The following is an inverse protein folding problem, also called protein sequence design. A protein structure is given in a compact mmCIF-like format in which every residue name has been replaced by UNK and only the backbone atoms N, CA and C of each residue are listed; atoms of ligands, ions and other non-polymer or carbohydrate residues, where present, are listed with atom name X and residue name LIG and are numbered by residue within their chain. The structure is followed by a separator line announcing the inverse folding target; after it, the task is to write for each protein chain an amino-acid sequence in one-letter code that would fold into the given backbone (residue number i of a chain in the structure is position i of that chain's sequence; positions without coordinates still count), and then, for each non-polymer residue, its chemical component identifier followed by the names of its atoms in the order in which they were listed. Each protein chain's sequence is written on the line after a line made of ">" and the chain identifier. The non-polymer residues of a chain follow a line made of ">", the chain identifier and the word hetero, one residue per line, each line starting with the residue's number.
data_IF_916527694120
#
_entry.id   IF_916527694120
#
_cell.length_a   1.000
_cell.length_b   1.000
_cell.length_c   1.000
_cell.angle_alpha   90.00
_cell.angle_beta   90.00
_cell.angle_gamma   90.00
#
_symmetry.space_group_name_H-M   'P 1'
#
loop_
_entity.id
_entity.type
_entity.pdbx_description
1 polymer ?
#
# COMPACT_ATOMS: atom_id res chain seq x y z
N UNK A 1 8.48 25.39 -10.51
CA UNK A 1 7.87 23.76 -10.50
C UNK A 1 8.96 23.00 -9.42
N UNK A 2 8.18 22.33 -8.29
CA UNK A 2 9.16 21.41 -7.61
C UNK A 2 7.88 20.18 -7.89
N UNK A 3 9.07 19.44 -8.21
CA UNK A 3 8.77 18.06 -8.61
C UNK A 3 9.84 17.08 -7.84
N UNK A 4 8.57 16.51 -6.58
CA UNK A 4 9.62 15.70 -5.59
C UNK A 4 9.43 14.25 -6.06
N UNK A 5 10.54 13.39 -6.21
CA UNK A 5 10.96 12.44 -6.65
C UNK A 5 10.51 11.50 -5.58
N UNK A 6 9.71 10.69 -5.53
CA UNK A 6 9.70 9.59 -4.85
C UNK A 6 10.15 8.33 -5.34
N UNK A 7 9.93 7.17 -4.78
CA UNK A 7 9.95 5.58 -5.49
C UNK A 7 8.66 5.19 -6.43
N UNK A 8 8.70 4.79 -7.84
CA UNK A 8 8.50 4.48 -8.43
C UNK A 8 7.34 3.44 -8.22
N UNK A 9 7.39 2.68 -6.89
CA UNK A 9 6.50 1.56 -6.14
C UNK A 9 6.04 2.74 -5.02
N UNK A 10 5.34 3.66 -4.98
CA UNK A 10 5.11 4.76 -4.13
C UNK A 10 4.10 5.31 -5.05
N UNK A 11 2.86 4.84 -3.95
CA UNK A 11 1.56 5.04 -5.07
C UNK A 11 0.90 6.80 -3.79
N UNK A 12 2.02 7.15 -2.94
CA UNK A 12 1.70 8.04 -1.72
C UNK A 12 0.72 8.92 -2.16
N UNK A 13 1.15 9.61 -3.77
CA UNK A 13 0.05 10.16 -4.58
C UNK A 13 -1.56 10.04 -4.74
N UNK A 14 -1.67 9.44 -5.00
CA UNK A 14 -3.14 8.10 -5.23
C UNK A 14 -3.56 8.33 -3.73
N UNK A 15 -2.87 7.87 -2.64
CA UNK A 15 -3.54 7.77 -1.02
C UNK A 15 -3.82 9.29 -0.96
N UNK A 16 -3.16 10.27 -1.09
CA UNK A 16 -3.24 11.42 -0.73
C UNK A 16 -4.67 12.29 -1.37
N UNK A 17 -5.02 12.12 -3.03
CA UNK A 17 -5.97 12.15 -3.66
C UNK A 17 -7.05 11.21 -3.30
N UNK A 18 -7.05 10.35 -2.39
CA UNK A 18 -8.25 9.43 -1.96
C UNK A 18 -8.55 8.80 -2.81
N UNK A 19 -7.62 8.18 -4.33
CA UNK A 19 -8.05 7.20 -5.18
C UNK A 19 -7.55 5.94 -4.68
N UNK A 20 -7.04 5.39 -3.27
CA UNK A 20 -6.38 3.94 -2.80
C UNK A 20 -6.10 4.00 -1.24
N UNK A 21 -6.62 3.55 -1.08
CA UNK A 21 -6.61 3.61 0.63
C UNK A 21 -4.77 2.89 0.83
N UNK A 22 -4.02 3.11 1.89
CA UNK A 22 -2.46 2.59 1.93
C UNK A 22 -2.69 1.03 1.90
N UNK A 23 -3.21 0.25 2.10
CA UNK A 23 -3.31 -1.49 2.67
C UNK A 23 -3.56 -1.79 1.02
N UNK A 24 -3.70 -0.90 -0.03
CA UNK A 24 -4.13 -1.36 -1.60
C UNK A 24 -3.08 -0.97 -2.45
N UNK A 25 -1.90 -0.07 -1.53
CA UNK A 25 -0.65 0.22 -2.31
C UNK A 25 0.06 -1.03 -2.10
N UNK A 26 0.70 -1.86 -3.31
CA UNK A 26 1.48 -2.77 -3.93
C UNK A 26 2.49 -2.61 -2.27
N UNK A 27 3.32 -1.59 -2.79
CA UNK A 27 4.56 -1.78 -1.60
C UNK A 27 4.41 -1.58 0.24
N UNK A 28 2.72 -1.48 0.10
CA UNK A 28 2.65 -0.96 1.75
C UNK A 28 2.89 -1.67 2.54
N UNK A 29 3.33 -2.06 3.39
CA UNK A 29 3.98 -2.83 4.26
C UNK A 29 4.64 -3.73 4.23
N UNK A 30 5.38 -3.87 2.79
CA UNK A 30 6.51 -4.92 2.35
C UNK A 30 7.85 -4.06 1.84
N UNK A 31 7.96 -3.19 1.37
CA UNK A 31 8.71 -2.80 0.69
C UNK A 31 8.54 -1.37 1.29
N UNK A 32 7.53 -0.81 1.78
CA UNK A 32 7.44 0.49 2.13
C UNK A 32 6.80 0.21 3.71
N UNK A 33 7.91 0.55 4.78
CA UNK A 33 7.64 0.54 5.89
C UNK A 33 8.22 1.57 6.67
N UNK A 34 7.48 2.12 7.93
CA UNK A 34 8.46 3.06 8.96
C UNK A 34 10.00 3.05 8.96
N UNK A 35 10.34 1.87 9.14
CA UNK A 35 11.72 1.65 9.10
C UNK A 35 12.03 2.44 7.51
N UNK A 36 11.43 1.22 6.65
CA UNK A 36 11.97 1.56 5.06
C UNK A 36 10.79 2.67 4.33
N UNK A 37 10.88 4.17 4.46
CA UNK A 37 10.00 4.64 3.82
C UNK A 37 10.19 5.05 2.60
N UNK A 38 8.89 4.41 1.32
CA UNK A 38 9.34 5.16 0.21
C UNK A 38 8.58 6.40 -0.53
N UNK A 39 8.19 6.77 0.59
CA UNK A 39 7.45 8.81 0.56
C UNK A 39 7.08 8.80 1.64
N UNK A 40 6.77 10.25 1.25
CA UNK A 40 6.63 11.19 2.49
C UNK A 40 5.68 11.05 3.77
N UNK A 41 4.46 10.19 3.09
CA UNK A 41 3.47 9.59 3.67
C UNK A 41 3.98 8.80 4.80
N UNK A 42 4.83 8.00 4.54
CA UNK A 42 5.50 6.62 5.61
C UNK A 42 6.36 7.42 6.58
N UNK A 43 7.42 9.37 6.19
CA UNK A 43 8.30 9.43 7.07
C UNK A 43 7.66 9.48 8.40
N UNK A 44 7.17 10.44 8.23
CA UNK A 44 5.87 10.88 9.51
C UNK A 44 4.95 9.96 10.29
N UNK A 45 4.66 9.86 11.58
CA UNK A 45 4.00 9.04 12.09
C UNK A 45 2.28 9.58 11.73
N UNK A 46 2.10 11.06 11.72
CA UNK A 46 1.09 11.66 11.05
C UNK A 46 0.93 11.74 9.79
N UNK A 47 1.29 10.89 8.98
CA UNK A 47 1.88 10.92 7.40
C UNK A 47 0.28 9.44 7.53
N UNK A 48 -0.08 9.80 6.30
CA UNK A 48 -1.57 9.04 6.00
C UNK A 48 -1.06 7.14 5.89
N UNK A 49 0.38 6.91 5.12
CA UNK A 49 0.49 5.90 5.38
C UNK A 49 1.18 4.90 6.58
N UNK A 50 2.04 6.27 7.44
CA UNK A 50 2.30 5.49 8.48
C UNK A 50 1.55 5.44 9.45
N UNK A 51 0.18 6.55 9.95
CA UNK A 51 -0.66 6.39 10.38
C UNK A 51 -1.83 5.06 10.18
N UNK A 52 -1.70 4.97 9.38
CA UNK A 52 -2.53 3.57 8.83
C UNK A 52 -1.30 2.72 9.15
N UNK A 53 -0.54 2.22 9.22
CA UNK A 53 0.21 1.21 9.62
C UNK A 53 0.66 1.03 10.80
N UNK A 54 1.03 1.96 11.79
CA UNK A 54 0.37 1.95 13.39
C UNK A 54 -1.09 1.42 13.87
N UNK A 55 -1.83 1.89 13.05
CA UNK A 55 -3.07 2.23 13.73
C UNK A 55 -4.17 1.61 13.09
N UNK A 56 -3.71 1.58 11.53
CA UNK A 56 -4.85 0.70 10.73
C UNK A 56 -4.61 -0.60 11.76
N UNK A 57 -6.78 -1.41 11.60
CA UNK A 57 -6.64 -2.75 12.34
C UNK A 57 -6.22 -3.35 11.02
N UNK A 58 -5.26 -3.80 10.88
CA UNK A 58 -4.24 -4.58 10.16
C UNK A 58 -5.02 -6.06 11.01
N UNK A 59 -6.33 -6.44 10.11
CA UNK A 59 -6.56 -7.90 10.19
C UNK A 59 -5.78 -8.18 9.44
N UNK A 60 -4.96 -9.11 9.66
CA UNK A 60 -4.04 -9.58 8.98
C UNK A 60 -4.94 -10.68 7.83
N UNK A 61 -5.01 -10.08 6.82
CA UNK A 61 -5.68 -10.93 5.55
C UNK A 61 -4.39 -10.57 4.21
N UNK A 62 -3.43 -11.47 5.18
CA UNK A 62 -2.54 -12.59 3.97
C UNK A 62 -3.36 -13.76 3.13
N UNK A 63 -4.72 -13.08 2.65
CA UNK A 63 -5.32 -13.93 1.58
C UNK A 63 -4.38 -13.88 0.73
N UNK A 64 -3.85 -15.25 0.81
CA UNK A 64 -3.18 -15.61 -0.52
C UNK A 64 -4.17 -16.19 -1.79
N UNK A 65 -4.21 -14.74 -2.81
CA UNK A 65 -5.35 -14.51 -3.89
C UNK A 65 -4.45 -14.94 -5.06
N UNK A 66 -4.18 -16.32 -5.30
CA UNK A 66 -4.19 -17.37 -5.63
C UNK A 66 -4.42 -18.51 -5.97
N UNK A 67 -5.71 -18.73 -6.19
CA UNK A 67 -6.37 -19.91 -7.21
C UNK A 67 -7.73 -19.26 -7.36
N UNK A 68 -7.47 -18.74 -8.29
CA UNK A 68 -8.84 -18.18 -9.45
C UNK A 68 -9.50 -20.01 -9.64
N UNK A 69 -10.28 -19.62 -9.66
CA UNK A 69 -11.76 -20.25 -10.73
C UNK A 69 -10.88 -21.97 -10.81
N UNK A 70 -12.04 -22.59 -10.47
CA UNK A 70 -12.82 -23.72 -11.17
C UNK A 70 -12.72 -23.75 -12.23
N UNK A 71 -11.65 -24.12 -13.59
CA UNK A 71 -12.45 -24.58 -14.82
C UNK A 71 -13.72 -25.77 -14.58
N UNK A 72 -14.59 -25.76 -14.46
CA UNK A 72 -15.77 -26.82 -15.08
C UNK A 72 -15.86 -26.04 -16.06
N UNK A 73 -15.27 -26.51 -17.72
CA UNK A 73 -15.81 -26.59 -18.42
C UNK A 73 -15.51 -28.20 -19.33
N UNK A 74 -15.60 -29.38 -19.84
CA UNK A 74 -16.82 -29.70 -20.49
C UNK A 74 -15.88 -30.09 -21.29
N UNK A 75 -15.47 -31.39 -21.63
CA UNK A 75 -16.00 -32.68 -22.18
C UNK A 75 -15.67 -34.22 -21.20
#
# INVERSE_FOLDING_TARGET
>A
DIKTVESTLCHSGEVLQGLLKPHQCPAFGKECTPRFPLGATMVSSEGACAAYYNYGRFAASAKNSKTLIVHTTGV
#
